data_IF_040174506910
#
_entry.id   IF_040174506910
#
_cell.length_a   1.000
_cell.length_b   1.000
_cell.length_c   1.000
_cell.angle_alpha   90.00
_cell.angle_beta   90.00
_cell.angle_gamma   90.00
#
_symmetry.space_group_name_H-M   'P 1'
#
loop_
_entity.id
_entity.type
_entity.pdbx_description
1 polymer ?
#
# COMPACT_ATOMS: atom_id res chain seq x y z
N UNK A 1 -2.52 30.88 -24.55
CA UNK A 1 -3.36 29.46 -24.77
C UNK A 1 -2.08 28.80 -24.55
N UNK A 2 -2.49 28.00 -23.29
CA UNK A 2 -2.02 26.74 -22.76
C UNK A 2 -2.21 25.49 -23.53
N UNK A 3 -1.59 24.88 -24.75
CA UNK A 3 -1.86 23.81 -25.11
C UNK A 3 -1.56 22.81 -23.90
N UNK A 4 -2.20 22.14 -23.18
CA UNK A 4 -2.00 20.90 -22.94
C UNK A 4 -1.76 19.85 -23.71
N UNK A 5 -0.60 19.79 -24.18
CA UNK A 5 0.07 18.31 -24.62
C UNK A 5 -0.47 17.23 -23.79
N UNK A 6 -1.42 16.42 -23.77
CA UNK A 6 -1.73 15.14 -23.59
C UNK A 6 -0.67 14.36 -23.85
N UNK A 7 0.56 13.73 -22.85
CA UNK A 7 1.11 12.89 -22.94
C UNK A 7 0.99 11.52 -23.81
N UNK A 8 2.05 11.39 -25.30
CA UNK A 8 1.67 10.98 -25.54
C UNK A 8 1.85 9.16 -25.86
N UNK A 9 2.06 8.54 -24.68
CA UNK A 9 2.69 7.16 -24.35
C UNK A 9 2.72 7.72 -22.40
N UNK A 10 1.77 6.42 -21.94
CA UNK A 10 2.17 6.67 -20.30
C UNK A 10 3.58 6.38 -19.93
N UNK A 11 4.35 7.00 -19.11
CA UNK A 11 5.41 6.39 -18.26
C UNK A 11 5.36 4.89 -18.11
N UNK A 12 6.60 4.37 -18.65
CA UNK A 12 7.32 3.25 -17.61
C UNK A 12 7.51 3.39 -16.34
N UNK A 13 7.50 2.44 -15.79
CA UNK A 13 8.20 2.67 -14.28
C UNK A 13 9.60 2.94 -14.38
N UNK A 14 10.48 2.81 -15.08
CA UNK A 14 11.44 3.56 -15.29
C UNK A 14 11.83 4.94 -15.96
N UNK A 15 10.97 5.23 -16.53
CA UNK A 15 10.58 6.83 -16.28
C UNK A 15 10.31 7.56 -15.25
N UNK A 16 9.54 7.20 -13.95
CA UNK A 16 9.28 7.31 -13.07
C UNK A 16 10.29 7.43 -11.54
N UNK A 17 10.13 8.46 -10.68
CA UNK A 17 10.91 8.84 -9.79
C UNK A 17 10.83 7.58 -8.50
N UNK A 18 11.94 6.71 -8.18
CA UNK A 18 11.45 5.36 -7.15
C UNK A 18 12.01 5.82 -5.78
N UNK A 19 13.01 7.02 -5.64
CA UNK A 19 13.31 7.27 -4.46
C UNK A 19 13.36 8.98 -3.99
N UNK A 20 13.01 8.91 -3.23
CA UNK A 20 12.60 10.18 -2.25
C UNK A 20 13.91 10.87 -1.32
N UNK A 21 14.88 10.47 -1.70
CA UNK A 21 16.14 10.61 -0.83
C UNK A 21 16.27 10.64 0.38
N UNK A 22 15.05 10.95 0.94
CA UNK A 22 14.92 11.29 2.35
C UNK A 22 14.86 10.33 3.66
N UNK A 23 16.09 10.13 4.56
CA UNK A 23 15.88 9.10 5.51
C UNK A 23 14.84 9.46 6.41
N UNK A 24 14.09 9.10 6.58
CA UNK A 24 12.77 9.35 7.21
C UNK A 24 12.51 8.40 8.26
N UNK A 25 12.92 6.81 7.66
CA UNK A 25 12.16 5.61 8.85
C UNK A 25 12.97 5.30 9.75
N UNK A 26 12.06 4.65 10.81
CA UNK A 26 12.32 4.14 12.16
C UNK A 26 12.50 2.19 11.77
N UNK A 27 13.23 1.98 12.56
CA UNK A 27 13.02 0.65 12.55
C UNK A 27 11.90 -0.46 12.84
N UNK A 28 11.05 0.30 13.37
CA UNK A 28 9.23 -0.31 13.20
C UNK A 28 8.71 -0.13 11.90
N UNK A 29 8.83 0.79 11.14
CA UNK A 29 8.36 1.09 9.57
C UNK A 29 9.50 0.12 8.60
N UNK A 30 10.14 -0.32 9.34
CA UNK A 30 11.07 -1.48 8.01
C UNK A 30 10.43 -3.18 8.64
N UNK A 31 10.96 -2.95 10.03
CA UNK A 31 10.45 -4.25 10.66
C UNK A 31 9.37 -4.89 10.28
N UNK A 32 8.23 -3.57 10.49
CA UNK A 32 6.50 -4.65 10.09
C UNK A 32 6.51 -4.73 9.29
N UNK A 33 6.25 -4.37 8.06
CA UNK A 33 6.37 -4.75 6.43
C UNK A 33 7.06 -6.04 6.12
N UNK A 34 8.48 -5.87 6.25
CA UNK A 34 9.06 -7.00 6.42
C UNK A 34 8.69 -8.31 6.74
N UNK A 35 8.36 -8.05 8.28
CA UNK A 35 7.84 -9.38 8.47
C UNK A 35 6.74 -9.40 8.08
N UNK A 36 5.65 -9.14 7.78
CA UNK A 36 4.31 -9.59 7.00
C UNK A 36 4.86 -10.12 5.66
N UNK A 37 5.90 -9.19 5.10
CA UNK A 37 5.67 -10.06 3.89
C UNK A 37 6.58 -11.08 3.62
N UNK A 38 7.67 -11.81 5.04
CA UNK A 38 7.88 -13.00 5.44
C UNK A 38 7.03 -13.71 5.76
N UNK A 39 5.81 -14.07 6.45
CA UNK A 39 5.13 -14.06 6.63
C UNK A 39 4.07 -15.03 5.54
N UNK A 40 3.72 -13.95 4.38
CA UNK A 40 3.30 -14.48 3.26
C UNK A 40 3.78 -14.91 2.46
N UNK A 41 5.23 -15.11 2.21
CA UNK A 41 6.06 -16.04 1.30
C UNK A 41 6.04 -17.24 1.83
N UNK A 42 5.99 -17.49 3.32
CA UNK A 42 5.86 -18.90 4.04
C UNK A 42 4.42 -19.32 3.77
N UNK A 43 3.46 -18.46 3.69
CA UNK A 43 1.90 -19.17 3.98
C UNK A 43 1.68 -19.25 2.41
N UNK A 44 2.56 -18.53 1.66
CA UNK A 44 1.90 -18.57 -0.02
C UNK A 44 2.95 -18.99 -0.81
N UNK A 45 4.22 -19.79 -0.32
CA UNK A 45 5.19 -20.48 -0.62
C UNK A 45 5.03 -20.65 -2.25
N UNK A 46 4.13 -21.16 -2.93
CA UNK A 46 4.21 -21.88 -4.20
C UNK A 46 2.70 -20.73 -5.08
N UNK A 47 2.48 -19.69 -4.81
CA UNK A 47 1.36 -19.22 -5.37
C UNK A 47 2.46 -17.81 -5.85
N UNK A 48 2.16 -17.38 -7.14
CA UNK A 48 2.57 -16.44 -8.05
C UNK A 48 1.56 -15.13 -7.89
N UNK A 49 0.32 -15.21 -8.00
CA UNK A 49 -0.36 -14.39 -8.04
C UNK A 49 -0.67 -13.38 -7.06
N UNK A 50 0.44 -12.92 -6.48
CA UNK A 50 0.66 -11.87 -5.70
C UNK A 50 1.80 -10.83 -5.37
N UNK A 51 1.91 -9.78 -4.87
CA UNK A 51 2.94 -8.81 -4.62
C UNK A 51 2.89 -8.08 -3.32
N UNK A 52 3.84 -8.18 -2.58
CA UNK A 52 3.66 -7.06 -1.77
C UNK A 52 5.11 -6.36 -1.61
N UNK A 53 4.77 -4.99 -2.10
CA UNK A 53 5.50 -3.90 -1.63
C UNK A 53 5.89 -3.16 -0.58
N UNK A 54 7.44 -2.61 -0.49
CA UNK A 54 7.28 -1.99 1.03
C UNK A 54 7.95 -0.36 0.60
N UNK A 55 7.55 0.08 1.45
CA UNK A 55 8.19 1.35 1.03
C UNK A 55 8.28 2.24 -0.67
N UNK A 56 7.33 1.97 -1.50
CA UNK A 56 7.30 1.67 -3.10
C UNK A 56 5.88 2.50 -3.47
N UNK A 57 6.48 3.16 -4.39
CA UNK A 57 5.52 4.11 -4.96
C UNK A 57 4.11 3.81 -5.92
N UNK A 58 2.93 3.89 -5.34
CA UNK A 58 1.79 3.37 -6.30
C UNK A 58 1.54 4.89 -7.06
N UNK A 59 1.62 4.76 -8.14
CA UNK A 59 1.67 5.75 -9.42
C UNK A 59 -0.02 5.60 -9.91
N UNK A 60 -0.56 6.62 -9.84
CA UNK A 60 -2.09 6.52 -9.85
C UNK A 60 -2.46 7.43 -10.99
N UNK A 61 -1.77 8.45 -11.61
CA UNK A 61 -1.68 9.19 -12.51
C UNK A 61 -0.11 9.81 -12.76
N UNK A 62 0.02 9.59 -13.92
CA UNK A 62 1.54 9.82 -14.38
C UNK A 62 1.88 11.52 -14.23
N UNK A 63 1.15 12.56 -13.69
CA UNK A 63 1.23 13.84 -13.92
C UNK A 63 1.20 14.20 -12.76
N UNK A 64 0.61 13.34 -11.67
CA UNK A 64 0.36 13.42 -10.10
C UNK A 64 1.74 12.51 -9.09
N UNK A 65 1.99 13.66 -7.92
CA UNK A 65 2.91 12.81 -7.20
C UNK A 65 2.69 11.05 -6.76
N UNK A 66 3.28 10.38 -6.78
CA UNK A 66 2.97 8.89 -6.05
C UNK A 66 2.21 8.93 -4.58
N UNK A 67 1.57 7.84 -3.91
CA UNK A 67 1.68 7.52 -2.80
C UNK A 67 2.49 6.72 -2.66
N UNK A 68 3.08 6.47 -1.22
CA UNK A 68 4.00 5.27 -0.89
C UNK A 68 2.91 5.09 0.78
N UNK A 69 3.21 4.33 0.34
CA UNK A 69 2.93 3.27 1.98
C UNK A 69 3.68 2.71 2.34
N UNK A 70 3.94 2.15 4.05
CA UNK A 70 4.93 1.79 4.38
C UNK A 70 5.09 -0.03 4.03
N UNK A 71 4.02 -0.49 3.67
CA UNK A 71 3.49 -1.79 2.55
C UNK A 71 2.36 -1.89 2.38
N UNK A 72 1.88 -2.59 1.12
CA UNK A 72 0.80 -2.69 0.34
C UNK A 72 0.69 -4.20 -0.29
N UNK A 73 -0.28 -4.77 -0.57
CA UNK A 73 -0.31 -6.21 -0.96
C UNK A 73 -1.55 -6.16 -1.61
N UNK A 74 -1.21 -6.20 -3.40
CA UNK A 74 -2.03 -6.67 -4.60
C UNK A 74 -2.00 -8.34 -4.67
N UNK A 75 -3.09 -8.62 -4.88
CA UNK A 75 -3.72 -10.07 -5.77
C UNK A 75 -4.04 -10.22 -7.05
N UNK A 76 -3.67 -11.24 -7.71
CA UNK A 76 -3.89 -11.71 -9.21
C UNK A 76 -3.13 -10.40 -9.88
N UNK A 77 -1.60 -10.42 -9.56
CA UNK A 77 -0.60 -9.63 -10.37
C UNK A 77 0.50 -10.78 -9.89
N UNK A 78 1.81 -10.69 -11.08
CA UNK A 78 2.58 -11.71 -10.92
C UNK A 78 3.79 -11.01 -9.72
N UNK A 79 4.18 -12.15 -8.97
CA UNK A 79 4.78 -11.94 -8.06
C UNK A 79 5.90 -11.63 -8.16
N UNK A 80 6.60 -11.75 -9.35
CA UNK A 80 8.00 -11.54 -10.28
C UNK A 80 7.45 -11.50 -11.47
N UNK A 81 7.70 -9.70 -11.86
CA UNK A 81 7.38 -8.96 -13.11
C UNK A 81 8.09 -9.20 -14.00
N UNK A 82 9.18 -8.84 -13.63
CA UNK A 82 10.32 -9.12 -15.20
C UNK A 82 11.63 -9.66 -14.19
N UNK A 83 13.23 -9.84 -14.79
CA UNK A 83 14.58 -9.92 -14.45
C UNK A 83 14.76 -8.93 -14.04
N UNK A 84 14.17 -7.46 -13.54
CA UNK A 84 14.59 -5.97 -12.62
C UNK A 84 13.75 -6.48 -11.72
N UNK A 85 12.61 -6.82 -11.62
CA UNK A 85 11.63 -7.01 -10.58
C UNK A 85 10.80 -5.10 -10.72
N UNK A 86 9.66 -5.19 -9.87
CA UNK A 86 9.49 -3.66 -9.67
C UNK A 86 10.29 -2.89 -9.36
N UNK A 87 10.18 -1.49 -9.83
CA UNK A 87 10.96 -0.13 -9.53
C UNK A 87 9.75 0.55 -8.90
N UNK A 88 8.79 0.72 -8.99
CA UNK A 88 7.01 0.97 -8.94
C UNK A 88 6.23 0.18 -9.49
N UNK A 89 5.17 0.68 -8.90
CA UNK A 89 3.69 -0.07 -8.70
C UNK A 89 2.63 0.71 -9.66
N UNK A 90 2.60 0.97 -11.05
CA UNK A 90 1.95 1.66 -12.09
C UNK A 90 0.54 1.29 -12.33
N UNK A 91 -0.48 2.09 -11.91
CA UNK A 91 -2.29 1.45 -12.01
C UNK A 91 -2.07 1.33 -13.08
N UNK A 92 -1.62 1.94 -14.06
CA UNK A 92 -1.97 1.68 -15.88
C UNK A 92 -1.23 0.34 -16.15
N UNK A 93 -0.24 0.13 -15.52
CA UNK A 93 0.76 -1.26 -15.93
C UNK A 93 0.18 -2.53 -15.30
N UNK A 94 -0.13 -2.79 -14.16
CA UNK A 94 -0.90 -3.16 -13.23
C UNK A 94 -2.16 -3.96 -13.38
N UNK A 95 -2.96 -2.59 -13.50
CA UNK A 95 -4.66 -2.67 -14.24
C UNK A 95 -4.63 -3.07 -13.13
N UNK A 96 -4.63 -3.51 -11.27
CA UNK A 96 -5.35 -3.89 -10.28
C UNK A 96 -4.62 -3.03 -9.17
N UNK A 97 -5.44 -2.58 -8.53
CA UNK A 97 -4.98 -1.76 -6.98
C UNK A 97 -5.01 -2.64 -5.91
N UNK A 98 -4.25 -1.99 -4.67
CA UNK A 98 -4.11 -2.92 -4.12
C UNK A 98 -5.15 -3.33 -3.04
N UNK A 99 -4.98 -4.58 -2.66
CA UNK A 99 -5.90 -4.91 -1.67
C UNK A 99 -5.88 -4.30 0.02
N UNK A 100 -5.04 -4.05 0.15
CA UNK A 100 -4.46 -3.72 1.33
C UNK A 100 -3.27 -3.22 1.19
N UNK A 101 -3.20 -1.92 2.38
CA UNK A 101 -2.37 -0.77 2.55
C UNK A 101 -1.92 -0.57 4.08
N UNK A 102 -1.06 -0.86 4.45
CA UNK A 102 -0.31 -0.88 5.75
C UNK A 102 0.53 0.77 6.00
N UNK A 103 0.42 1.34 6.93
CA UNK A 103 1.08 2.00 7.69
C UNK A 103 1.08 2.26 9.20
N UNK A 104 2.25 2.59 9.39
CA UNK A 104 3.34 2.41 10.89
C UNK A 104 3.52 3.77 11.31
N UNK A 105 2.67 4.08 11.72
CA UNK A 105 2.49 5.77 12.28
C UNK A 105 3.52 6.17 13.49
N UNK A 106 4.21 6.91 12.91
CA UNK A 106 5.61 7.28 13.56
C UNK A 106 5.12 8.56 14.24
N UNK A 107 5.73 9.35 15.17
CA UNK A 107 5.57 10.33 16.21
C UNK A 107 4.81 11.53 15.78
N UNK A 108 4.86 11.77 14.03
CA UNK A 108 4.47 13.21 13.52
C UNK A 108 3.71 12.29 12.40
N UNK A 109 2.26 12.47 12.31
CA UNK A 109 1.19 11.73 11.67
C UNK A 109 1.69 12.65 10.26
N UNK A 110 1.90 12.08 9.22
CA UNK A 110 1.71 12.34 7.98
C UNK A 110 0.95 12.61 6.96
N UNK A 111 -0.62 12.54 7.27
CA UNK A 111 -1.82 12.60 6.80
C UNK A 111 -2.45 11.07 6.60
N UNK A 112 -2.18 10.12 7.19
CA UNK A 112 -2.72 8.55 7.29
C UNK A 112 -4.18 8.78 7.65
N UNK A 113 -4.77 9.78 8.64
CA UNK A 113 -6.04 10.05 9.22
C UNK A 113 -6.87 11.07 8.04
N UNK A 114 -5.87 11.35 7.10
CA UNK A 114 -6.62 12.59 6.55
C UNK A 114 -6.44 12.17 4.85
N UNK A 115 -5.50 12.60 4.23
CA UNK A 115 -5.02 12.78 2.71
C UNK A 115 -4.95 11.32 2.16
N UNK A 116 -4.35 10.67 2.49
CA UNK A 116 -3.94 9.39 2.50
C UNK A 116 -5.04 8.04 2.37
N UNK A 117 -6.04 8.52 3.62
CA UNK A 117 -7.18 7.49 3.32
C UNK A 117 -8.05 7.98 2.69
N UNK A 118 -8.28 9.28 1.75
CA UNK A 118 -9.09 9.42 0.72
C UNK A 118 -8.60 9.27 -0.36
N UNK A 119 -6.58 9.41 -0.36
CA UNK A 119 -6.78 9.12 -1.59
C UNK A 119 -6.51 7.16 -1.84
N UNK A 120 -6.43 6.15 -0.74
CA UNK A 120 -6.63 4.92 -0.82
C UNK A 120 -8.14 4.69 -1.28
N UNK A 121 -9.05 5.77 -0.58
CA UNK A 121 -10.66 5.44 -0.91
C UNK A 121 -10.55 5.55 -2.34
N UNK A 122 -10.39 6.14 -2.83
CA UNK A 122 -9.95 6.76 -4.37
C UNK A 122 -9.41 5.99 -5.11
N UNK A 123 -8.74 4.84 -4.91
CA UNK A 123 -8.14 3.69 -5.84
C UNK A 123 -8.89 2.97 -5.32
N UNK A 124 -9.61 2.90 -4.51
CA UNK A 124 -10.61 1.58 -4.50
C UNK A 124 -9.72 0.23 -3.21
N UNK A 125 -8.54 0.61 -2.83
CA UNK A 125 -8.00 -0.25 -1.36
C UNK A 125 -8.58 -1.07 -0.50
N UNK A 126 -9.38 -1.85 -0.26
CA UNK A 126 -9.89 -2.43 0.11
C UNK A 126 -10.26 -2.66 1.42
N UNK A 127 -9.06 -2.51 2.07
CA UNK A 127 -8.43 -2.66 3.27
C UNK A 127 -6.96 -1.58 4.09
N UNK A 128 -7.68 -0.59 4.75
CA UNK A 128 -6.70 0.17 5.44
C UNK A 128 -6.45 -0.17 6.85
N UNK A 129 -5.04 -0.39 7.30
CA UNK A 129 -4.16 -0.97 8.20
C UNK A 129 -3.47 -0.16 9.13
N UNK A 130 -3.64 0.36 9.88
CA UNK A 130 -3.00 1.47 10.77
C UNK A 130 -2.15 0.79 11.73
N UNK A 131 -1.04 1.01 12.03
CA UNK A 131 -0.35 0.52 13.03
C UNK A 131 0.52 1.72 13.98
N UNK A 132 -0.04 1.73 15.07
CA UNK A 132 0.46 2.89 15.95
C UNK A 132 0.74 2.22 17.47
N UNK A 133 2.11 2.31 17.07
CA UNK A 133 2.91 1.32 18.45
C UNK A 133 2.73 1.91 19.55
N UNK A 134 3.09 3.40 19.90
CA UNK A 134 3.07 4.16 20.76
C UNK A 134 1.92 4.44 21.46
N UNK A 135 0.89 3.80 20.74
CA UNK A 135 -0.44 4.19 21.38
C UNK A 135 -0.77 3.41 22.83
N UNK A 136 -1.33 4.25 24.36
CA UNK A 136 -1.69 3.79 25.29
C UNK A 136 -3.33 3.18 25.69
N UNK A 137 -3.75 4.33 25.12
CA UNK A 137 -5.60 4.33 25.45
C UNK A 137 -6.07 4.69 24.44
N UNK A 138 -5.61 3.95 23.27
CA UNK A 138 -6.08 3.53 21.79
C UNK A 138 -5.57 2.30 21.16
N UNK A 139 -6.91 1.18 20.44
CA UNK A 139 -6.32 -0.05 19.78
C UNK A 139 -4.99 0.77 18.46
N UNK A 140 -4.02 -0.02 19.49
CA UNK A 140 -2.49 -0.11 18.43
C UNK A 140 -2.68 0.10 16.69
N UNK A 141 -4.19 -1.24 16.82
CA UNK A 141 -3.79 -1.81 15.27
C UNK A 141 -5.54 -1.32 15.04
N UNK A 142 -5.42 -0.43 13.73
CA UNK A 142 -6.85 0.07 13.54
C UNK A 142 -6.85 -0.63 12.00
N UNK A 143 -7.65 -1.40 11.74
CA UNK A 143 -8.35 -2.09 10.44
C UNK A 143 -9.44 -1.17 9.97
N UNK A 144 -8.97 -0.49 8.76
CA UNK A 144 -10.74 -0.01 8.38
C UNK A 144 -10.76 -0.98 7.06
N UNK A 145 -11.96 -0.96 6.53
CA UNK A 145 -12.62 -1.83 5.56
C UNK A 145 -13.71 -0.62 4.09
N UNK A 146 -12.73 -0.67 3.08
CA UNK A 146 -13.89 0.21 1.95
C UNK A 146 -15.01 -0.52 1.90
N UNK A 147 -16.08 0.53 1.76
CA UNK A 147 -17.59 0.53 1.79
C UNK A 147 -18.16 1.40 1.01
N UNK A 148 -18.80 0.85 -0.17
CA UNK A 148 -19.25 2.59 -0.65
C UNK A 148 -18.87 3.31 -0.94
N UNK A 149 -17.40 3.58 -1.35
CA UNK A 149 -16.10 4.34 -1.22
C UNK A 149 -15.79 4.97 0.12
N UNK A 150 -16.05 4.37 1.31
CA UNK A 150 -16.17 5.11 2.35
C UNK A 150 -15.28 3.99 3.29
N UNK A 151 -13.85 4.43 4.56
CA UNK A 151 -13.80 3.35 4.87
C UNK A 151 -14.78 3.48 6.02
N UNK A 152 -14.94 2.04 6.74
CA UNK A 152 -15.18 1.42 8.33
C UNK A 152 -14.25 1.03 9.15
N UNK A 153 -14.35 1.46 10.11
CA UNK A 153 -13.56 1.04 11.39
C UNK A 153 -13.95 -0.54 11.61
N UNK A 154 -13.41 -1.41 11.47
CA UNK A 154 -13.50 -2.71 12.34
C UNK A 154 -13.68 -3.00 13.74
N UNK A 155 -14.09 -3.54 14.21
CA UNK A 155 -14.45 -3.56 15.45
C UNK A 155 -13.70 -5.13 15.92
N UNK A 156 -13.50 -6.29 15.25
CA UNK A 156 -13.24 -7.10 15.76
C UNK A 156 -11.55 -7.59 15.33
N UNK A 157 -11.08 -8.22 16.31
CA UNK A 157 -9.72 -8.38 16.47
C UNK A 157 -9.37 -10.42 16.91
N UNK A 158 -8.70 -10.88 15.66
CA UNK A 158 -8.64 -10.24 14.41
C UNK A 158 -9.47 -10.18 13.67
N UNK A 159 -9.22 -9.63 12.59
CA UNK A 159 -10.56 -9.27 11.11
C UNK A 159 -10.01 -9.94 10.60
N UNK A 160 -11.10 -10.98 10.11
CA UNK A 160 -10.62 -11.92 8.76
C UNK A 160 -11.25 -11.22 7.24
N UNK A 161 -10.26 -11.37 6.39
CA UNK A 161 -10.80 -10.89 5.24
C UNK A 161 -10.40 -11.54 4.56
N UNK A 162 -11.91 -11.97 4.07
CA UNK A 162 -11.81 -13.03 2.88
C UNK A 162 -11.53 -12.97 1.44
N UNK A 163 -11.61 -11.94 1.19
CA UNK A 163 -11.03 -11.64 -0.18
C UNK A 163 -9.20 -11.81 -0.64
N UNK A 164 -8.82 -11.97 0.94
CA UNK A 164 -7.22 -12.42 0.95
C UNK A 164 -6.79 -13.73 1.33
N UNK A 165 -8.28 -14.72 2.10
CA UNK A 165 -7.81 -15.63 2.82
C UNK A 165 -7.13 -15.75 4.37
N UNK A 166 -7.05 -14.53 4.56
CA UNK A 166 -6.15 -14.26 5.92
C UNK A 166 -6.59 -13.18 6.60
N UNK A 167 -6.11 -13.44 8.21
CA UNK A 167 -6.58 -13.05 9.48
C UNK A 167 -5.55 -11.85 9.78
N UNK A 168 -6.21 -10.54 10.07
CA UNK A 168 -4.75 -9.58 10.33
C UNK A 168 -5.30 -8.79 12.07
N UNK A 169 -4.66 -8.84 13.46
CA UNK A 169 -5.07 -8.77 14.42
C UNK A 169 -3.74 -8.21 15.11
N UNK A 170 -4.07 -7.69 16.46
CA UNK A 170 -2.48 -7.71 17.49
C UNK A 170 -3.03 -8.19 18.78
#
# INVERSE_FOLDING_TARGET
MYQYELPKYLPTADELPCSDDTPVDNELQELIPSLLKSILRMLWEERMDWFFGIDMAIYTDPEQPPIVPDGFLSLNVERVFDENLRLSYTLWEEEVPPVLVLEVVSTKPGGEYTTKLQEYARIGVLYYVIYHPKRRRKARLEIYQLHKGIYELQTLNPVWMPEIGLGIGC
#
